data_IF_168451467593
#
_entry.id   IF_168451467593
#
_cell.length_a   1.000
_cell.length_b   1.000
_cell.length_c   1.000
_cell.angle_alpha   90.00
_cell.angle_beta   90.00
_cell.angle_gamma   90.00
#
_symmetry.space_group_name_H-M   'P 1'
#
loop_
_entity.id
_entity.type
_entity.pdbx_description
1 polymer ?
#
# COMPACT_ATOMS: atom_id res chain seq x y z
N UNK A 1 17.75 18.18 -0.29
CA UNK A 1 18.19 17.16 -1.03
C UNK A 1 19.47 16.83 -0.74
N UNK A 2 19.45 15.30 -0.42
CA UNK A 2 20.54 14.84 0.08
C UNK A 2 21.38 14.04 -0.86
N UNK A 3 22.65 13.26 -0.99
CA UNK A 3 23.80 12.76 -2.10
C UNK A 3 23.81 11.20 -1.58
N UNK A 4 23.62 10.28 -2.10
CA UNK A 4 23.44 8.93 -1.86
C UNK A 4 24.00 8.05 -3.05
N UNK A 5 24.13 6.76 -2.36
CA UNK A 5 24.63 6.09 -3.81
C UNK A 5 23.87 4.76 -3.36
N UNK A 6 23.66 3.98 -4.04
CA UNK A 6 23.14 2.75 -4.51
C UNK A 6 24.61 1.37 -4.61
N UNK A 7 24.45 0.06 -4.05
CA UNK A 7 25.64 -0.54 -3.85
C UNK A 7 25.61 -1.71 -3.65
N UNK A 8 25.96 -3.18 -3.94
CA UNK A 8 25.45 -4.45 -4.12
C UNK A 8 27.09 -5.50 -4.08
N UNK A 9 27.17 -6.55 -4.34
CA UNK A 9 28.34 -7.47 -5.19
C UNK A 9 29.33 -6.40 -5.90
N UNK A 10 28.83 -5.62 -6.53
CA UNK A 10 29.38 -4.99 -8.15
C UNK A 10 30.99 -4.35 -7.62
N UNK A 11 30.20 -4.11 -6.58
CA UNK A 11 31.40 -2.55 -5.84
C UNK A 11 32.22 -3.18 -4.84
N UNK A 12 32.39 -4.88 -4.65
CA UNK A 12 33.29 -4.88 -3.74
C UNK A 12 33.26 -4.95 -2.13
N UNK A 13 34.90 -5.08 -2.33
CA UNK A 13 35.11 -4.50 -0.71
C UNK A 13 35.32 -2.80 -0.77
N UNK A 14 34.27 -2.18 -0.20
CA UNK A 14 33.99 -0.36 0.00
C UNK A 14 34.73 -0.05 1.33
N UNK A 15 35.18 0.94 0.99
CA UNK A 15 36.21 1.87 2.60
C UNK A 15 35.24 3.10 2.44
N UNK A 16 34.56 2.47 3.72
CA UNK A 16 33.11 3.23 4.03
C UNK A 16 33.74 4.77 4.62
N UNK A 17 34.60 4.59 5.19
CA UNK A 17 35.71 5.80 5.92
C UNK A 17 35.32 7.14 4.86
N UNK A 18 36.23 6.28 3.85
CA UNK A 18 36.36 7.52 2.79
C UNK A 18 35.24 7.83 2.26
N UNK A 19 34.13 6.90 1.81
CA UNK A 19 32.57 6.85 1.13
C UNK A 19 32.29 7.96 1.89
N UNK A 20 32.21 7.85 3.60
CA UNK A 20 31.80 9.37 4.22
C UNK A 20 32.51 10.01 4.64
N UNK A 21 33.55 10.54 4.27
CA UNK A 21 34.35 11.71 3.99
C UNK A 21 34.24 12.30 2.57
N UNK A 22 33.96 11.63 1.78
CA UNK A 22 33.05 12.15 0.25
C UNK A 22 32.03 12.92 0.56
N UNK A 23 31.57 12.80 1.31
CA UNK A 23 30.15 14.09 0.87
C UNK A 23 28.68 12.75 1.08
N UNK A 24 28.84 11.72 1.19
CA UNK A 24 27.87 10.87 1.21
C UNK A 24 26.99 11.00 2.07
N UNK A 25 25.84 10.87 2.45
CA UNK A 25 24.81 10.95 3.01
C UNK A 25 24.00 9.50 3.75
N UNK A 26 23.96 9.36 2.48
CA UNK A 26 23.27 7.41 2.55
C UNK A 26 23.52 6.55 1.90
N UNK A 27 23.16 5.31 2.24
CA UNK A 27 23.42 4.17 1.06
C UNK A 27 22.48 3.05 1.07
N UNK A 28 21.74 3.11 -0.24
CA UNK A 28 21.06 1.65 -0.46
C UNK A 28 21.35 0.68 -1.08
N UNK A 29 21.32 -1.11 -0.08
CA UNK A 29 21.97 -1.83 0.18
C UNK A 29 20.94 -2.62 -0.51
N UNK A 30 21.95 -3.40 -2.17
CA UNK A 30 21.44 -4.71 -2.48
C UNK A 30 21.41 -5.39 -1.18
N UNK A 31 20.46 -6.40 -0.77
CA UNK A 31 19.93 -7.43 0.05
C UNK A 31 19.84 -8.59 -0.27
N UNK A 32 19.42 -8.98 -1.35
CA UNK A 32 18.94 -10.39 -2.04
C UNK A 32 18.32 -9.69 -3.59
N UNK A 33 18.24 -10.63 -4.45
CA UNK A 33 17.44 -11.37 -5.69
C UNK A 33 16.34 -11.94 -5.53
N UNK A 34 15.78 -12.08 -6.31
CA UNK A 34 15.01 -13.41 -7.27
C UNK A 34 14.24 -13.87 -5.92
N UNK A 35 14.09 -15.38 -6.26
CA UNK A 35 13.47 -16.33 -5.41
C UNK A 35 14.53 -16.62 -4.07
N UNK A 36 13.75 -17.63 -2.86
CA UNK A 36 14.38 -17.82 -1.67
C UNK A 36 14.99 -18.95 -1.96
N UNK A 37 16.05 -18.53 -2.14
CA UNK A 37 17.53 -19.11 -2.56
C UNK A 37 18.81 -18.39 -1.82
N UNK A 38 19.39 -19.21 -0.78
CA UNK A 38 20.78 -18.88 -0.28
C UNK A 38 21.72 -18.27 -0.89
N UNK A 39 21.90 -18.30 -2.52
CA UNK A 39 22.78 -18.15 -2.90
C UNK A 39 22.06 -16.14 -3.87
N UNK A 40 20.96 -15.98 -3.63
CA UNK A 40 20.16 -15.15 -4.12
C UNK A 40 20.65 -14.24 -3.11
N UNK A 41 21.33 -13.79 -1.76
CA UNK A 41 21.53 -13.64 -0.62
C UNK A 41 22.86 -12.58 -1.38
N UNK A 42 22.95 -11.31 -0.95
CA UNK A 42 24.05 -10.08 -1.82
C UNK A 42 25.54 -10.91 -1.26
N UNK A 43 26.02 -11.27 -1.69
CA UNK A 43 27.68 -11.58 -1.10
C UNK A 43 28.27 -10.45 -0.04
N UNK A 44 28.30 -9.08 -0.48
CA UNK A 44 28.26 -8.00 0.25
C UNK A 44 27.34 -7.82 1.24
N UNK A 45 26.38 -7.87 1.29
CA UNK A 45 25.32 -7.23 2.11
C UNK A 45 25.52 -6.96 3.41
N UNK A 46 25.71 -7.99 4.33
CA UNK A 46 26.59 -8.30 5.78
C UNK A 46 27.59 -7.14 5.60
N UNK A 47 28.58 -7.20 4.85
CA UNK A 47 29.87 -6.39 5.10
C UNK A 47 29.99 -4.76 4.81
N UNK A 48 28.79 -4.37 3.39
CA UNK A 48 28.32 -3.44 3.11
C UNK A 48 27.18 -2.66 4.53
N UNK A 49 26.62 -3.30 4.90
CA UNK A 49 25.63 -2.97 6.23
C UNK A 49 26.67 -2.39 7.50
N UNK A 50 26.98 -3.49 7.78
CA UNK A 50 28.27 -3.10 8.58
C UNK A 50 28.91 -1.94 8.63
N UNK A 51 29.30 -1.84 7.28
CA UNK A 51 30.20 -0.58 7.44
C UNK A 51 30.42 0.47 6.92
N UNK A 52 28.84 0.69 6.55
CA UNK A 52 28.33 2.11 6.46
C UNK A 52 27.73 2.34 7.73
N UNK A 53 27.48 1.49 8.60
CA UNK A 53 26.60 1.53 9.74
C UNK A 53 27.73 1.96 10.79
N UNK A 54 28.72 1.41 10.41
CA UNK A 54 29.76 2.07 11.53
C UNK A 54 30.73 3.45 11.23
N UNK A 55 30.89 3.69 9.88
CA UNK A 55 31.36 4.97 9.20
C UNK A 55 30.16 6.14 9.40
N UNK A 56 28.73 5.58 10.15
CA UNK A 56 27.69 6.75 10.38
C UNK A 56 27.14 6.93 9.32
N UNK A 57 27.18 6.54 8.35
CA UNK A 57 26.09 6.44 7.19
C UNK A 57 24.84 5.59 7.44
N UNK A 58 23.71 6.57 6.99
CA UNK A 58 22.26 6.07 7.18
C UNK A 58 22.31 4.80 5.94
N UNK A 59 21.66 4.11 6.27
CA UNK A 59 21.05 3.19 4.95
C UNK A 59 19.35 2.75 5.02
N UNK A 60 19.34 2.49 3.72
CA UNK A 60 18.11 1.47 2.83
C UNK A 60 18.40 0.10 2.72
N UNK A 61 17.75 -0.39 2.54
CA UNK A 61 17.83 -1.73 1.19
C UNK A 61 16.89 -2.38 0.07
N UNK A 62 17.26 -3.02 -0.80
CA UNK A 62 16.27 -3.26 -2.05
C UNK A 62 17.01 -4.76 -2.52
N UNK A 63 15.79 -5.25 -3.15
CA UNK A 63 15.86 -6.60 -3.42
C UNK A 63 15.19 -6.37 -4.80
N UNK A 64 16.31 -6.75 -5.34
CA UNK A 64 15.59 -6.85 -6.98
C UNK A 64 14.82 -8.34 -7.62
N UNK A 65 13.61 -7.82 -7.85
CA UNK A 65 12.86 -8.83 -8.24
C UNK A 65 12.95 -9.31 -9.87
N UNK A 66 12.53 -10.59 -9.45
CA UNK A 66 12.19 -11.42 -10.80
C UNK A 66 10.66 -11.71 -11.20
N UNK A 67 9.65 -11.58 -9.76
CA UNK A 67 8.48 -12.36 -9.96
C UNK A 67 7.64 -12.57 -10.77
N UNK A 68 6.80 -13.26 -11.32
CA UNK A 68 6.00 -13.11 -12.84
C UNK A 68 4.91 -13.53 -12.52
N UNK A 69 4.43 -13.45 -10.84
CA UNK A 69 2.92 -13.78 -10.40
C UNK A 69 2.91 -12.94 -8.87
N UNK A 70 1.88 -12.99 -8.68
CA UNK A 70 1.76 -12.66 -7.14
C UNK A 70 2.20 -13.32 -6.39
N UNK A 71 2.04 -14.80 -6.64
CA UNK A 71 2.50 -15.67 -5.44
C UNK A 71 4.11 -16.19 -5.35
N UNK A 72 4.91 -15.71 -5.90
CA UNK A 72 6.11 -15.41 -6.33
C UNK A 72 6.49 -14.34 -5.81
N UNK A 73 5.66 -13.32 -5.83
CA UNK A 73 6.38 -11.72 -5.32
C UNK A 73 6.22 -11.81 -3.78
N UNK A 74 5.05 -12.65 -3.46
CA UNK A 74 4.83 -13.19 -2.02
C UNK A 74 5.98 -13.68 -1.04
N UNK A 75 6.67 -14.56 -1.70
CA UNK A 75 7.92 -15.99 -1.79
C UNK A 75 9.03 -14.85 -2.05
N UNK A 76 9.44 -13.83 -2.41
CA UNK A 76 10.45 -12.25 -2.57
C UNK A 76 10.40 -11.84 -1.08
N UNK A 77 8.80 -11.22 -1.40
CA UNK A 77 8.68 -10.58 0.15
C UNK A 77 9.32 -11.39 1.07
N UNK A 78 8.64 -12.28 1.84
CA UNK A 78 9.06 -13.43 2.45
C UNK A 78 11.29 -13.59 2.66
N UNK A 79 11.76 -13.55 1.46
CA UNK A 79 12.65 -13.87 1.95
C UNK A 79 13.77 -12.43 1.82
N UNK A 80 13.11 -11.59 1.41
CA UNK A 80 13.72 -10.63 1.55
C UNK A 80 13.71 -9.90 3.19
N UNK A 81 12.79 -10.44 3.27
CA UNK A 81 12.22 -9.52 4.79
C UNK A 81 13.38 -10.91 5.82
N UNK A 82 13.35 -11.75 5.82
CA UNK A 82 14.29 -12.80 6.46
C UNK A 82 15.66 -12.67 6.53
N UNK A 83 15.96 -11.97 5.17
CA UNK A 83 17.57 -11.28 4.89
C UNK A 83 17.60 -10.04 5.84
N UNK A 84 16.70 -9.34 5.92
CA UNK A 84 16.85 -8.06 6.46
C UNK A 84 16.32 -8.05 7.93
N UNK A 85 16.00 -9.33 8.45
CA UNK A 85 15.56 -9.66 9.67
C UNK A 85 16.66 -8.52 10.96
N UNK A 86 16.04 -8.52 11.69
CA UNK A 86 16.88 -7.81 12.71
C UNK A 86 17.82 -6.44 13.03
N UNK A 87 17.56 -6.02 11.72
CA UNK A 87 18.39 -4.67 11.14
C UNK A 87 17.46 -3.70 11.10
N UNK A 88 18.33 -1.91 11.07
CA UNK A 88 17.52 -0.92 11.07
C UNK A 88 18.06 -0.39 9.66
N UNK A 89 16.97 0.60 9.15
CA UNK A 89 17.45 1.14 8.14
C UNK A 89 17.20 2.61 8.11
N UNK A 90 17.50 3.20 8.31
CA UNK A 90 16.87 5.10 8.41
C UNK A 90 16.54 5.32 6.90
N UNK A 91 16.50 4.14 5.61
CA UNK A 91 16.02 4.80 4.45
C UNK A 91 15.16 3.75 3.95
N UNK A 92 13.82 4.00 3.14
CA UNK A 92 13.51 2.84 2.51
C UNK A 92 14.06 1.76 2.28
N UNK A 93 13.19 0.42 2.26
CA UNK A 93 13.25 -0.89 1.56
C UNK A 93 12.90 -0.54 0.07
N UNK A 94 13.28 -1.03 -0.64
CA UNK A 94 12.73 -0.51 -2.26
C UNK A 94 12.77 -2.14 -2.65
N UNK A 95 11.25 -2.30 -3.31
CA UNK A 95 11.36 -3.57 -4.91
C UNK A 95 11.89 -3.02 -5.95
N UNK A 96 13.21 -3.85 -6.26
CA UNK A 96 13.76 -3.28 -7.90
C UNK A 96 13.14 -3.49 -8.74
N UNK A 97 12.31 -3.20 -9.81
CA UNK A 97 11.56 -3.45 -10.39
C UNK A 97 12.00 -3.06 -12.17
N UNK A 98 12.73 -4.10 -12.77
CA UNK A 98 13.79 -3.57 -13.84
C UNK A 98 14.05 -5.19 -14.58
N UNK A 99 13.74 -6.16 -14.00
CA UNK A 99 13.83 -7.20 -15.18
C UNK A 99 13.47 -7.19 -16.26
N UNK A 100 13.67 -7.28 -17.98
CA UNK A 100 13.20 -7.03 -19.04
C UNK A 100 12.59 -8.58 -19.37
N UNK A 101 13.91 -9.78 -18.91
CA UNK A 101 13.50 -11.65 -19.07
C UNK A 101 12.64 -12.15 -17.91
N UNK A 102 11.79 -11.42 -16.74
CA UNK A 102 10.51 -11.82 -16.30
C UNK A 102 10.29 -11.09 -16.52
N UNK A 103 10.13 -10.07 -15.30
CA UNK A 103 8.93 -8.83 -14.74
C UNK A 103 8.28 -8.29 -16.32
N UNK A 104 9.34 -7.90 -17.19
CA UNK A 104 9.05 -7.13 -18.05
C UNK A 104 8.05 -8.09 -19.41
N UNK A 105 8.32 -9.32 -19.26
CA UNK A 105 7.30 -10.21 -19.77
C UNK A 105 5.85 -10.15 -19.85
N UNK A 106 5.16 -9.34 -18.61
CA UNK A 106 4.12 -9.54 -17.76
C UNK A 106 3.30 -8.29 -18.74
N UNK A 107 1.48 -8.22 -18.73
CA UNK A 107 1.29 -7.22 -19.07
C UNK A 107 1.33 -5.99 -17.90
N UNK A 108 1.11 -4.43 -18.46
CA UNK A 108 1.00 -3.84 -17.35
C UNK A 108 0.47 -3.95 -15.89
N UNK A 109 -1.10 -4.59 -16.21
CA UNK A 109 -1.66 -4.37 -14.96
C UNK A 109 -0.87 -5.58 -14.22
N UNK A 110 -0.79 -6.58 -14.76
CA UNK A 110 -0.30 -7.51 -14.08
C UNK A 110 1.15 -7.33 -13.36
N UNK A 111 1.89 -6.70 -14.02
CA UNK A 111 3.23 -6.43 -13.31
C UNK A 111 3.05 -5.57 -11.62
N UNK A 112 1.36 -4.34 -12.33
CA UNK A 112 1.42 -3.28 -11.02
C UNK A 112 0.94 -4.52 -9.79
N UNK A 113 0.04 -5.69 -10.49
CA UNK A 113 -0.45 -6.69 -8.94
C UNK A 113 0.99 -7.32 -8.41
N UNK A 114 1.86 -7.69 -9.10
CA UNK A 114 2.89 -8.36 -8.50
C UNK A 114 3.81 -7.34 -7.79
N UNK A 115 4.17 -6.14 -7.87
CA UNK A 115 5.05 -4.72 -7.36
C UNK A 115 3.85 -4.76 -5.83
N UNK A 116 2.39 -4.86 -6.20
CA UNK A 116 1.78 -4.84 -5.14
C UNK A 116 1.68 -5.67 -4.33
N UNK A 117 1.73 -6.90 -4.52
CA UNK A 117 1.75 -8.05 -4.03
C UNK A 117 3.22 -7.83 -2.94
N UNK A 118 4.66 -7.60 -3.97
CA UNK A 118 5.68 -7.36 -2.48
C UNK A 118 5.19 -6.74 -1.48
N UNK A 119 5.16 -5.22 -2.19
CA UNK A 119 5.05 -4.17 -1.35
C UNK A 119 4.32 -4.39 -0.31
N UNK A 120 3.07 -4.94 -0.20
CA UNK A 120 1.89 -5.00 0.58
C UNK A 120 2.56 -6.21 1.98
N UNK A 121 3.34 -7.19 1.45
CA UNK A 121 3.70 -7.79 2.37
C UNK A 121 4.84 -7.04 3.26
N UNK A 122 6.03 -6.45 2.90
CA UNK A 122 7.43 -5.58 3.46
C UNK A 122 6.44 -4.88 4.44
N UNK A 123 5.46 -3.72 3.81
CA UNK A 123 4.44 -2.82 4.65
C UNK A 123 3.99 -3.44 5.77
N UNK A 124 3.49 -4.65 5.77
CA UNK A 124 2.50 -5.24 6.59
C UNK A 124 3.94 -5.69 7.60
N UNK A 125 4.68 -6.08 7.34
CA UNK A 125 5.72 -6.32 8.34
C UNK A 125 6.52 -5.09 9.16
N UNK A 126 6.08 -4.26 9.41
CA UNK A 126 6.55 -3.12 9.42
C UNK A 126 7.68 -2.18 8.66
N UNK A 127 7.47 -2.02 7.73
CA UNK A 127 9.12 -1.22 6.57
C UNK A 127 8.26 -0.31 5.98
N UNK A 128 8.82 0.73 5.57
CA UNK A 128 8.29 1.68 4.76
C UNK A 128 9.00 1.09 3.19
N UNK A 129 8.04 0.82 2.59
CA UNK A 129 8.53 0.32 1.45
C UNK A 129 8.13 0.82 0.04
N UNK A 130 9.28 1.24 -0.79
CA UNK A 130 8.92 1.99 -2.28
C UNK A 130 9.18 1.15 -3.30
N UNK A 131 9.41 1.63 -4.60
CA UNK A 131 9.19 1.15 -5.84
C UNK A 131 10.34 1.51 -6.18
N UNK A 132 11.68 0.75 -7.04
CA UNK A 132 12.66 1.42 -7.82
C UNK A 132 12.22 1.06 -9.28
N UNK A 133 12.53 1.64 -10.03
CA UNK A 133 12.26 1.38 -11.63
C UNK A 133 13.24 2.39 -12.24
N UNK A 134 13.32 2.83 -13.77
CA UNK A 134 13.53 3.28 -14.79
C UNK A 134 12.38 4.40 -15.22
N UNK A 135 12.80 5.72 -15.65
CA UNK A 135 11.63 6.30 -16.18
C UNK A 135 10.93 5.39 -17.46
N UNK A 136 11.25 4.96 -18.14
CA UNK A 136 10.71 4.17 -19.29
C UNK A 136 9.79 2.86 -18.36
N UNK A 137 10.06 2.40 -17.97
CA UNK A 137 9.50 1.61 -16.60
C UNK A 137 8.19 2.20 -16.21
N UNK A 138 8.36 3.31 -15.05
CA UNK A 138 7.28 4.36 -14.73
C UNK A 138 6.52 4.59 -15.51
N UNK A 139 6.60 4.91 -17.13
CA UNK A 139 5.60 5.46 -17.97
C UNK A 139 5.19 4.55 -18.21
N UNK A 140 6.05 2.89 -18.81
CA UNK A 140 5.07 2.11 -19.64
C UNK A 140 5.02 0.81 -19.21
N UNK A 141 5.55 0.30 -18.00
CA UNK A 141 5.24 -0.84 -17.93
C UNK A 141 4.44 -1.26 -16.79
N UNK A 142 3.91 -0.73 -15.61
CA UNK A 142 2.81 -0.72 -14.75
C UNK A 142 2.31 0.67 -14.55
N UNK A 143 1.55 0.80 -13.75
CA UNK A 143 0.88 1.85 -13.05
C UNK A 143 1.35 1.94 -11.86
N UNK A 144 2.27 3.53 -11.79
CA UNK A 144 2.73 3.77 -10.88
C UNK A 144 1.42 4.54 -9.20
N UNK A 145 0.54 4.99 -10.50
CA UNK A 145 -0.65 5.70 -9.46
C UNK A 145 -1.52 4.69 -8.85
N UNK A 146 -1.81 3.46 -9.17
CA UNK A 146 -2.70 2.07 -8.67
C UNK A 146 -1.53 2.06 -7.63
N UNK A 147 -0.25 2.39 -7.15
CA UNK A 147 0.58 2.31 -6.24
C UNK A 147 0.60 2.94 -4.67
N UNK A 148 0.55 3.01 -3.57
CA UNK A 148 0.34 3.96 -2.47
C UNK A 148 1.39 3.69 -1.83
N UNK A 149 3.01 3.52 -3.11
CA UNK A 149 4.32 3.62 -2.59
C UNK A 149 4.94 4.87 -3.18
N UNK A 150 6.24 5.08 -2.23
CA UNK A 150 7.02 6.33 -2.86
C UNK A 150 7.90 5.21 -3.75
N UNK A 151 8.11 6.41 -4.81
CA UNK A 151 8.76 6.00 -6.06
C UNK A 151 10.16 7.02 -5.97
N UNK A 152 11.34 5.67 -6.50
CA UNK A 152 12.84 5.59 -6.67
C UNK A 152 13.13 5.72 -7.82
N UNK A 153 12.83 6.86 -8.65
CA UNK A 153 12.98 6.85 -10.27
C UNK A 153 14.67 6.92 -10.81
N UNK A 154 14.93 6.37 -11.40
CA UNK A 154 16.25 5.97 -12.23
C UNK A 154 15.84 6.47 -13.67
N UNK A 155 16.57 7.83 -13.87
CA UNK A 155 16.88 8.05 -15.12
C UNK A 155 17.88 8.89 -15.25
N UNK A 156 19.19 8.67 -16.17
CA UNK A 156 20.64 9.48 -16.28
C UNK A 156 20.40 10.41 -17.60
N UNK A 157 20.19 11.34 -16.40
CA UNK A 157 20.32 12.80 -17.54
C UNK A 157 20.35 13.77 -16.14
N UNK A 158 20.67 15.26 -16.68
CA UNK A 158 20.38 16.57 -15.89
C UNK A 158 19.48 16.73 -15.07
N UNK A 159 18.05 16.11 -15.07
CA UNK A 159 16.96 16.29 -14.17
C UNK A 159 16.38 15.26 -14.42
N UNK A 160 15.68 14.87 -13.05
CA UNK A 160 14.57 13.71 -13.58
C UNK A 160 13.25 14.35 -14.25
N UNK A 161 12.76 13.46 -15.45
CA UNK A 161 11.66 13.88 -16.22
C UNK A 161 10.47 13.24 -15.17
N UNK A 162 10.69 12.22 -14.78
CA UNK A 162 9.19 11.76 -14.20
C UNK A 162 8.42 12.41 -13.77
N UNK A 163 6.98 12.32 -14.08
CA UNK A 163 5.90 13.55 -14.31
C UNK A 163 5.18 13.14 -12.79
N UNK A 164 5.41 12.10 -12.64
CA UNK A 164 4.56 11.67 -11.04
C UNK A 164 5.44 12.35 -9.73
N UNK A 165 4.81 11.65 -8.37
CA UNK A 165 6.29 12.08 -7.41
C UNK A 165 6.57 10.98 -7.18
N UNK A 166 8.08 10.85 -6.52
CA UNK A 166 8.84 10.69 -6.39
C UNK A 166 9.75 10.93 -5.25
N UNK A 167 10.27 10.52 -4.52
CA UNK A 167 11.13 10.41 -3.15
C UNK A 167 12.45 10.31 -3.28
N UNK A 168 12.98 9.69 -4.32
CA UNK A 168 14.65 9.81 -4.75
C UNK A 168 14.93 9.61 -6.16
N UNK A 169 16.09 9.92 -6.76
CA UNK A 169 16.10 9.86 -8.38
C UNK A 169 17.84 9.18 -8.29
N UNK A 170 18.00 8.26 -9.16
CA UNK A 170 19.58 7.80 -9.10
C UNK A 170 19.77 8.39 -10.84
N UNK A 171 20.60 9.33 -10.64
CA UNK A 171 20.57 10.00 -11.62
C UNK A 171 22.22 10.07 -12.48
N UNK A 172 22.93 8.43 -12.15
CA UNK A 172 23.56 8.01 -13.18
C UNK A 172 24.29 6.64 -12.57
N UNK A 173 24.74 5.91 -13.52
CA UNK A 173 25.45 4.25 -13.20
C UNK A 173 26.77 4.70 -12.67
N UNK A 174 27.48 5.62 -13.17
CA UNK A 174 28.78 5.80 -13.22
C UNK A 174 29.79 6.94 -12.61
N UNK A 175 29.01 7.30 -11.26
CA UNK A 175 29.73 7.69 -10.56
C UNK A 175 31.25 7.66 -9.82
N UNK A 176 31.85 8.40 -9.14
CA UNK A 176 33.07 8.23 -8.79
C UNK A 176 33.47 8.69 -7.36
N UNK A 177 33.49 7.52 -6.34
CA UNK A 177 33.09 8.24 -4.99
C UNK A 177 34.75 7.26 -4.10
N UNK A 178 35.58 8.27 -3.51
CA UNK A 178 36.53 7.68 -2.90
C UNK A 178 36.22 6.58 -2.10
N UNK A 179 37.06 5.45 -1.68
CA UNK A 179 36.30 4.20 -1.47
C UNK A 179 35.65 3.15 -1.82
N UNK A 180 35.46 3.39 -2.94
CA UNK A 180 35.08 2.10 -4.13
C UNK A 180 35.85 2.12 -5.61
N UNK A 181 35.90 1.22 -5.52
CA UNK A 181 36.71 0.94 -6.94
C UNK A 181 35.88 0.97 -7.86
N UNK A 182 35.64 1.49 -9.60
CA UNK A 182 34.85 1.85 -10.25
C UNK A 182 33.89 2.71 -10.31
N UNK A 183 32.93 2.03 -11.26
CA UNK A 183 31.53 3.39 -11.05
C UNK A 183 30.82 2.91 -9.97
N UNK A 184 29.82 3.65 -9.53
CA UNK A 184 28.88 3.42 -8.67
C UNK A 184 27.63 4.32 -8.87
N UNK A 185 26.27 3.74 -8.34
CA UNK A 185 25.07 4.54 -8.71
C UNK A 185 24.98 6.01 -8.16
N UNK A 186 24.53 6.85 -8.49
CA UNK A 186 24.27 8.04 -7.55
C UNK A 186 23.12 8.74 -7.38
N UNK A 187 22.75 9.04 -6.35
CA UNK A 187 21.50 9.04 -5.62
C UNK A 187 21.32 10.56 -4.98
N UNK A 188 20.24 10.97 -5.44
CA UNK A 188 19.57 12.60 -4.97
C UNK A 188 18.41 11.99 -3.95
N UNK A 189 18.47 12.49 -2.75
CA UNK A 189 17.00 12.14 -1.90
C UNK A 189 16.37 13.51 -1.82
N UNK A 190 15.10 13.83 -2.00
CA UNK A 190 13.88 14.91 -1.33
C UNK A 190 13.32 14.62 -0.09
N UNK A 191 13.20 13.76 -0.01
CA UNK A 191 12.47 13.53 1.56
C UNK A 191 13.44 13.33 2.14
N UNK A 192 12.68 13.67 3.73
CA UNK A 192 13.37 13.46 5.18
C UNK A 192 12.92 12.09 5.43
N UNK A 193 13.49 11.12 4.96
CA UNK A 193 13.00 9.46 5.36
C UNK A 193 13.33 8.89 7.14
N UNK A 194 14.84 9.61 7.59
CA UNK A 194 15.21 9.23 8.45
C UNK A 194 14.35 9.72 9.96
N UNK A 195 13.46 10.80 9.25
CA UNK A 195 12.54 11.13 10.54
C UNK A 195 11.30 10.62 10.55
N UNK A 196 11.18 10.40 9.31
CA UNK A 196 9.55 9.71 9.16
C UNK A 196 9.54 8.63 9.37
N UNK A 197 10.50 7.62 9.03
CA UNK A 197 11.03 6.32 9.57
C UNK A 197 10.80 5.96 11.18
N UNK A 198 11.76 7.00 11.45
CA UNK A 198 11.71 6.96 13.15
C UNK A 198 10.71 6.68 13.84
N UNK A 199 9.97 8.53 13.44
CA UNK A 199 9.11 8.86 14.04
C UNK A 199 7.67 7.65 14.10
N UNK A 200 7.75 7.10 13.27
CA UNK A 200 6.54 6.01 12.96
C UNK A 200 7.32 4.87 13.44
N UNK A 201 8.10 4.74 13.51
CA UNK A 201 8.90 3.31 14.08
C UNK A 201 8.97 1.66 13.24
N UNK A 202 9.18 2.55 11.70
CA UNK A 202 9.17 1.50 11.11
C UNK A 202 10.97 1.09 10.70
N UNK A 203 11.31 0.33 9.92
CA UNK A 203 12.26 -0.14 9.28
C UNK A 203 13.20 -0.72 10.35
N UNK A 204 12.72 -0.87 11.71
CA UNK A 204 13.18 -1.96 12.86
C UNK A 204 13.70 -1.39 14.15
N UNK A 205 13.38 0.30 13.78
CA UNK A 205 12.89 1.42 15.01
C UNK A 205 12.11 0.98 15.90
N UNK A 206 11.88 1.44 17.03
CA UNK A 206 10.77 1.10 17.92
C UNK A 206 10.59 2.62 17.98
N UNK A 207 9.07 2.46 17.88
CA UNK A 207 8.32 4.00 18.41
C UNK A 207 8.86 4.61 19.30
N UNK A 208 9.70 6.01 19.33
CA UNK A 208 9.75 6.69 20.27
C UNK A 208 8.85 6.06 21.36
N UNK A 209 9.02 6.07 22.41
CA UNK A 209 8.57 5.66 23.74
C UNK A 209 8.27 7.15 23.58
N UNK A 210 7.01 7.79 24.06
CA UNK A 210 6.30 9.35 23.78
C UNK A 210 7.12 9.32 25.87
N UNK A 211 7.30 10.34 26.05
CA UNK A 211 7.73 11.04 27.31
C UNK A 211 6.41 10.72 27.92
N UNK A 212 6.08 10.43 28.94
CA UNK A 212 4.59 10.00 29.56
C UNK A 212 3.95 11.58 29.57
N UNK A 213 3.17 11.59 28.42
CA UNK A 213 2.05 12.25 28.16
C UNK A 213 0.92 11.50 28.63
N UNK A 214 -0.48 12.62 28.70
CA UNK A 214 -1.30 12.35 29.71
C UNK A 214 -1.65 10.81 28.92
N UNK A 215 -2.78 9.82 29.67
CA UNK A 215 -3.49 8.71 29.33
C UNK A 215 -3.45 8.43 27.99
N UNK A 216 -3.17 7.77 27.26
CA UNK A 216 -3.24 7.25 26.04
C UNK A 216 -4.98 7.48 25.25
N UNK A 217 -5.12 8.42 24.96
CA UNK A 217 -6.80 8.71 23.80
C UNK A 217 -6.85 7.53 23.36
N UNK A 218 -7.51 6.80 23.48
CA UNK A 218 -8.22 5.62 22.83
C UNK A 218 -8.00 5.36 21.06
N UNK A 219 -7.59 4.50 20.50
CA UNK A 219 -7.15 4.37 19.40
C UNK A 219 -8.50 5.06 18.64
N UNK A 220 -8.21 5.80 17.79
CA UNK A 220 -9.39 6.85 16.93
C UNK A 220 -10.17 5.42 16.53
N UNK A 221 -11.21 5.23 16.91
CA UNK A 221 -11.82 4.08 16.35
C UNK A 221 -12.61 5.04 15.13
N UNK A 222 -12.62 4.06 14.09
CA UNK A 222 -13.49 5.40 12.77
C UNK A 222 -14.93 4.59 12.77
N UNK A 223 -15.75 5.45 12.79
CA UNK A 223 -17.32 5.58 13.17
C UNK A 223 -17.72 5.10 11.80
N UNK A 224 -18.39 4.25 11.55
CA UNK A 224 -19.15 4.54 10.24
C UNK A 224 -20.96 4.73 10.33
N UNK A 225 -21.37 5.32 9.73
CA UNK A 225 -22.91 5.99 10.24
C UNK A 225 -23.72 5.26 8.32
N UNK A 226 -24.56 4.65 8.68
CA UNK A 226 -25.28 4.02 7.30
C UNK A 226 -26.92 4.13 7.55
N UNK A 227 -27.41 4.82 6.45
CA UNK A 227 -28.94 3.99 6.41
C UNK A 227 -29.57 3.82 5.05
N UNK A 228 -30.65 2.75 5.29
CA UNK A 228 -30.92 2.25 3.76
C UNK A 228 -32.48 3.28 3.60
N UNK A 229 -33.27 3.42 2.35
CA UNK A 229 -33.87 3.34 1.74
C UNK A 229 -35.15 2.00 1.72
N UNK A 230 -36.30 2.16 2.24
CA UNK A 230 -37.38 0.91 1.46
C UNK A 230 -38.37 1.95 0.82
N UNK A 231 -39.06 1.08 -0.18
CA UNK A 231 -40.34 1.44 -0.86
C UNK A 231 -41.27 1.97 -0.35
N UNK A 232 -41.90 1.18 1.12
CA UNK A 232 -42.56 1.12 1.95
C UNK A 232 -42.75 2.28 2.78
N UNK A 233 -40.97 2.48 3.34
CA UNK A 233 -41.12 3.16 4.41
C UNK A 233 -40.25 4.15 4.33
N UNK A 234 -39.50 4.64 3.38
CA UNK A 234 -38.62 5.43 3.11
C UNK A 234 -37.49 5.61 3.55
N UNK A 235 -36.52 6.80 3.74
CA UNK A 235 -35.63 6.32 5.04
C UNK A 235 -35.67 6.20 5.93
N UNK A 236 -35.39 4.94 5.99
CA UNK A 236 -35.20 5.00 7.92
C UNK A 236 -33.96 5.19 8.76
N UNK A 237 -34.37 5.33 10.12
CA UNK A 237 -32.72 6.06 11.14
C UNK A 237 -31.51 5.08 10.24
N UNK A 238 -30.84 6.54 10.83
CA UNK A 238 -29.08 5.92 10.61
C UNK A 238 -28.22 5.28 11.77
N UNK A 239 -27.53 3.95 11.27
CA UNK A 239 -27.57 3.16 12.34
C UNK A 239 -25.79 3.69 12.28
N UNK A 240 -25.09 3.23 13.51
CA UNK A 240 -23.72 3.65 13.84
C UNK A 240 -22.98 2.36 14.02
N UNK A 241 -22.00 2.09 13.07
CA UNK A 241 -21.36 0.47 13.66
C UNK A 241 -22.45 -0.85 13.40
N UNK A 242 -22.28 -1.45 14.02
CA UNK A 242 -23.00 -2.21 14.18
C UNK A 242 -24.16 -2.59 15.78
N UNK A 243 -23.85 -1.16 16.30
CA UNK A 243 -24.99 -1.00 17.05
C UNK A 243 -26.27 -1.33 16.94
N UNK A 244 -26.80 -1.82 15.71
CA UNK A 244 -27.95 -2.28 15.04
C UNK A 244 -27.29 -2.63 13.45
N UNK A 245 -29.00 -2.87 12.79
CA UNK A 245 -28.74 -2.79 11.22
C UNK A 245 -29.59 -1.87 10.45
N UNK A 246 -29.27 -1.40 9.46
CA UNK A 246 -29.84 -0.65 8.45
C UNK A 246 -31.29 -1.60 7.63
N UNK A 247 -32.31 -1.32 7.74
CA UNK A 247 -33.37 -2.16 7.15
C UNK A 247 -34.51 -2.62 7.62
N UNK A 248 -35.69 -2.70 7.42
CA UNK A 248 -37.03 -3.69 8.14
C UNK A 248 -37.19 -4.38 7.62
N UNK A 249 -38.62 -4.62 7.45
CA UNK A 249 -39.82 -5.91 6.84
C UNK A 249 -39.44 -6.10 5.17
N UNK A 250 -39.45 -4.81 4.82
CA UNK A 250 -39.14 -4.58 3.18
C UNK A 250 -37.68 -4.63 2.44
N UNK A 251 -37.94 -4.63 0.88
CA UNK A 251 -36.48 -4.56 0.33
C UNK A 251 -36.02 -3.27 -0.03
N UNK A 252 -34.69 -3.35 0.65
CA UNK A 252 -34.33 -1.77 0.33
C UNK A 252 -33.93 -1.65 -0.78
N UNK A 253 -33.83 -0.37 -1.21
CA UNK A 253 -33.77 0.22 -2.75
C UNK A 253 -32.81 1.43 -2.97
N UNK A 254 -32.19 1.74 -1.49
CA UNK A 254 -31.30 3.04 -1.67
C UNK A 254 -30.31 2.71 -0.14
N UNK A 255 -28.98 3.33 -0.22
CA UNK A 255 -27.91 3.10 0.69
C UNK A 255 -27.24 4.34 0.98
N UNK A 256 -27.50 4.90 2.14
CA UNK A 256 -26.16 6.49 2.14
C UNK A 256 -25.20 5.74 3.27
N UNK A 257 -24.35 6.05 3.02
CA UNK A 257 -22.49 6.01 3.91
C UNK A 257 -22.09 7.24 4.29
N UNK A 258 -21.63 7.39 5.16
CA UNK A 258 -20.87 8.54 5.86
C UNK A 258 -19.36 7.98 6.66
N UNK A 259 -18.59 8.26 7.46
CA UNK A 259 -17.66 7.92 8.25
C UNK A 259 -16.90 9.06 9.33
N UNK A 260 -16.62 9.07 10.22
CA UNK A 260 -15.84 9.73 10.93
C UNK A 260 -14.53 10.13 10.61
N UNK A 261 -14.07 9.55 10.17
CA UNK A 261 -12.58 9.86 9.48
C UNK A 261 -12.15 9.03 8.24
N UNK A 262 -11.38 9.77 6.98
CA UNK A 262 -10.91 9.02 6.22
C UNK A 262 -12.21 9.46 4.98
N UNK A 263 -12.43 8.58 3.96
CA UNK A 263 -13.55 8.48 2.91
C UNK A 263 -14.24 6.92 2.32
N UNK A 264 -15.43 6.95 2.23
CA UNK A 264 -15.69 6.10 1.76
C UNK A 264 -16.16 6.24 -0.21
N UNK A 265 -16.30 5.19 -0.65
CA UNK A 265 -17.07 4.72 -1.69
C UNK A 265 -17.91 3.45 -1.82
N UNK A 266 -19.00 3.49 -2.46
CA UNK A 266 -20.02 2.54 -2.64
C UNK A 266 -21.29 2.81 -3.68
N UNK A 267 -21.64 1.52 -3.82
CA UNK A 267 -22.47 1.48 -4.61
C UNK A 267 -23.56 0.34 -4.76
N UNK A 268 -24.64 -0.08 -5.38
CA UNK A 268 -25.80 -0.89 -5.29
C UNK A 268 -25.38 -1.33 -6.34
N UNK A 269 -25.96 -2.58 -6.54
CA UNK A 269 -26.82 -3.57 -7.31
C UNK A 269 -27.87 -3.67 -7.49
N UNK A 270 -28.52 -3.39 -8.75
CA UNK A 270 -29.84 -3.70 -9.05
C UNK A 270 -30.80 -4.95 -9.39
N UNK A 271 -31.62 -5.49 -8.73
CA UNK A 271 -31.73 -6.84 -8.68
C UNK A 271 -32.71 -6.89 -9.98
N UNK A 272 -31.90 -7.75 -10.92
CA UNK A 272 -32.11 -8.23 -12.50
C UNK A 272 -31.46 -6.86 -13.19
N UNK A 273 -31.33 -6.07 -12.81
CA UNK A 273 -30.04 -5.14 -13.64
C UNK A 273 -29.06 -4.87 -13.18
N UNK A 274 -28.16 -3.91 -13.30
CA UNK A 274 -26.46 -3.80 -13.11
C UNK A 274 -26.20 -2.80 -12.24
N UNK A 275 -24.63 -2.73 -11.49
CA UNK A 275 -24.33 -1.78 -10.89
C UNK A 275 -24.77 -0.66 -11.44
N UNK A 276 -24.84 0.39 -10.06
CA UNK A 276 -24.98 1.56 -10.30
C UNK A 276 -23.73 2.14 -10.31
N UNK A 277 -23.83 3.39 -10.54
CA UNK A 277 -21.78 3.79 -10.69
C UNK A 277 -21.93 4.31 -8.80
N UNK A 278 -20.12 4.67 -8.68
CA UNK A 278 -20.23 4.54 -7.31
C UNK A 278 -20.47 6.19 -6.60
N UNK A 279 -20.78 6.01 -5.76
CA UNK A 279 -21.43 7.13 -4.43
C UNK A 279 -19.88 7.46 -3.74
N UNK A 280 -19.85 9.02 -3.20
CA UNK A 280 -18.86 9.15 -2.30
C UNK A 280 -19.42 9.60 -1.02
N UNK A 281 -20.43 11.01 -1.48
CA UNK A 281 -21.17 11.46 -0.94
C UNK A 281 -22.58 10.86 0.67
N UNK A 282 -22.77 11.59 1.70
CA UNK A 282 -24.00 11.12 2.29
C UNK A 282 -24.99 12.42 2.69
N UNK A 283 -25.82 11.97 1.79
CA UNK A 283 -26.80 13.56 1.63
C UNK A 283 -28.32 13.09 0.68
N UNK A 284 -29.23 12.30 1.34
CA UNK A 284 -30.27 11.48 1.15
C UNK A 284 -31.25 12.78 -0.07
N UNK A 285 -30.93 13.85 0.25
CA UNK A 285 -31.54 14.80 -0.91
C UNK A 285 -30.60 14.83 -2.46
N UNK A 286 -29.46 14.59 -2.43
CA UNK A 286 -28.33 14.52 -3.50
C UNK A 286 -28.51 12.88 -4.13
N UNK A 287 -29.45 12.92 -5.37
CA UNK A 287 -29.73 12.12 -5.96
C UNK A 287 -28.63 11.50 -6.90
N UNK A 288 -27.40 12.10 -7.02
CA UNK A 288 -26.18 12.46 -8.02
C UNK A 288 -24.91 11.99 -7.11
N UNK A 289 -25.50 11.94 -5.93
CA UNK A 289 -24.24 11.51 -5.05
C UNK A 289 -23.66 11.10 -3.64
N UNK A 290 -25.43 11.30 -3.28
CA UNK A 290 -25.71 11.60 -2.28
C UNK A 290 -26.36 10.23 -1.53
N UNK A 291 -26.44 9.19 -2.32
CA UNK A 291 -26.92 7.74 -1.89
C UNK A 291 -26.70 7.03 -3.13
N UNK A 292 -26.44 5.85 -3.00
CA UNK A 292 -26.07 4.70 -4.16
C UNK A 292 -27.74 3.86 -3.71
N UNK A 293 -28.00 4.55 -5.10
CA UNK A 293 -29.78 3.69 -5.54
C UNK A 293 -30.64 4.32 -6.55
N UNK A 294 -31.78 3.92 -6.67
CA UNK A 294 -33.01 4.70 -7.94
C UNK A 294 -34.16 4.03 -7.79
N UNK A 295 -34.43 3.96 -6.36
CA UNK A 295 -35.87 3.22 -6.31
C UNK A 295 -36.04 1.85 -6.28
N UNK A 296 -35.63 1.36 -7.16
CA UNK A 296 -35.67 -0.32 -7.25
C UNK A 296 -34.83 -1.07 -6.43
N UNK A 297 -35.63 -2.12 -6.17
CA UNK A 297 -35.02 -3.15 -5.43
C UNK A 297 -33.69 -3.88 -5.49
N UNK A 298 -32.56 -3.42 -4.17
CA UNK A 298 -31.33 -4.21 -4.59
C UNK A 298 -31.05 -5.02 -4.22
N UNK A 299 -30.31 -5.91 -4.99
CA UNK A 299 -29.42 -7.28 -4.48
C UNK A 299 -28.09 -7.58 -4.20
N UNK A 300 -27.07 -6.43 -4.13
CA UNK A 300 -26.15 -6.59 -3.67
C UNK A 300 -25.51 -5.02 -3.36
N UNK A 301 -24.16 -4.77 -2.79
CA UNK A 301 -23.94 -3.87 -1.80
C UNK A 301 -22.27 -4.04 -1.80
N UNK A 302 -21.79 -2.73 -2.37
CA UNK A 302 -20.26 -2.44 -2.47
C UNK A 302 -19.85 -1.31 -1.76
N UNK A 303 -18.82 -1.76 -0.42
CA UNK A 303 -18.43 -0.72 0.24
C UNK A 303 -17.01 -0.98 0.19
N UNK A 304 -16.43 -0.04 -0.50
CA UNK A 304 -14.49 0.45 0.31
C UNK A 304 -14.29 1.78 1.04
N UNK A 305 -13.33 1.64 1.80
CA UNK A 305 -13.11 2.53 3.04
C UNK A 305 -11.62 3.07 2.34
N UNK A 306 -11.78 4.23 2.46
CA UNK A 306 -9.79 5.21 2.73
C UNK A 306 -9.81 5.24 3.76
N UNK A 307 -8.76 4.57 4.34
CA UNK A 307 -7.66 5.15 4.86
C UNK A 307 -6.98 5.97 5.23
N UNK A 308 -7.27 7.57 5.84
CA UNK A 308 -6.44 8.56 6.03
C UNK A 308 -5.25 7.99 6.46
N UNK A 309 -4.21 9.41 5.95
CA UNK A 309 -2.61 8.80 6.85
C UNK A 309 -2.32 8.86 7.96
N UNK A 310 -3.62 9.58 8.78
CA UNK A 310 -3.37 9.71 10.19
C UNK A 310 -4.63 8.81 10.95
N UNK A 311 -4.18 7.78 10.53
CA UNK A 311 -4.98 6.47 10.84
C UNK A 311 -3.74 4.94 10.33
N UNK A 312 -3.48 4.07 11.59
CA UNK A 312 -2.56 2.69 11.08
C UNK A 312 -2.95 2.30 12.06
N UNK A 313 -3.00 1.13 12.17
CA UNK A 313 -3.26 0.42 10.55
C UNK A 313 -3.99 0.11 9.75
N UNK A 314 -3.72 0.16 8.72
CA UNK A 314 -5.04 0.52 7.29
C UNK A 314 -6.07 -0.56 8.17
N UNK A 315 -7.22 0.19 7.82
CA UNK A 315 -8.56 -0.03 7.35
C UNK A 315 -9.36 -0.19 6.85
N UNK A 316 -10.73 -1.26 6.99
CA UNK A 316 -11.20 -1.71 5.76
C UNK A 316 -12.60 -1.65 6.25
N UNK A 317 -13.58 -1.29 4.78
CA UNK A 317 -14.74 -1.46 5.58
C UNK A 317 -14.91 -3.22 5.31
N UNK A 318 -15.75 -3.59 6.72
CA UNK A 318 -16.08 -4.82 6.81
C UNK A 318 -17.61 -4.55 6.85
N UNK A 319 -18.35 -5.22 5.73
CA UNK A 319 -19.60 -5.31 5.41
C UNK A 319 -20.36 -6.65 5.00
N UNK A 320 -21.67 -6.53 5.74
CA UNK A 320 -22.78 -7.89 5.04
C UNK A 320 -24.22 -7.48 4.95
N UNK A 321 -24.60 -8.54 4.34
CA UNK A 321 -26.32 -8.33 3.93
C UNK A 321 -27.13 -9.27 3.91
N UNK A 322 -28.11 -8.89 4.65
CA UNK A 322 -29.48 -10.41 4.60
C UNK A 322 -30.03 -9.79 3.83
N UNK A 323 -30.82 -11.25 2.83
CA UNK A 323 -32.12 -11.45 2.17
C UNK A 323 -33.36 -10.48 2.79
N UNK A 324 -34.61 -10.45 2.13
CA UNK A 324 -35.89 -10.30 2.89
C UNK A 324 -36.14 -11.59 3.37
N UNK A 325 -36.05 -11.52 4.93
CA UNK A 325 -36.79 -12.72 5.79
C UNK A 325 -35.50 -14.07 5.36
N UNK A 326 -34.67 -13.35 5.21
CA UNK A 326 -33.40 -14.40 5.11
C UNK A 326 -32.17 -14.66 6.20
N UNK A 327 -31.38 -15.00 6.37
CA UNK A 327 -30.14 -14.59 7.40
C UNK A 327 -29.13 -14.02 6.43
N UNK A 328 -27.87 -13.46 7.46
CA UNK A 328 -26.76 -12.89 6.51
C UNK A 328 -25.51 -13.84 6.41
N UNK A 329 -25.60 -13.34 5.01
CA UNK A 329 -24.51 -13.61 3.99
C UNK A 329 -23.33 -13.71 4.70
N UNK A 330 -22.00 -14.26 4.18
CA UNK A 330 -20.35 -13.84 5.06
C UNK A 330 -20.33 -12.78 5.21
N UNK A 331 -19.46 -12.22 5.65
CA UNK A 331 -19.11 -10.50 5.59
C UNK A 331 -18.25 -10.26 5.03
N UNK A 332 -18.13 -9.35 3.79
CA UNK A 332 -17.31 -8.73 2.69
C UNK A 332 -16.71 -7.61 3.00
N UNK A 333 -15.17 -7.69 2.83
CA UNK A 333 -13.87 -6.88 3.19
C UNK A 333 -13.66 -5.72 1.75
N UNK A 334 -14.07 -4.46 1.65
CA UNK A 334 -13.90 -3.52 0.86
C UNK A 334 -14.45 -4.00 -0.71
N UNK A 335 -13.74 -3.89 -1.55
CA UNK A 335 -14.10 -4.78 -3.12
C UNK A 335 -13.09 -5.78 -3.04
N UNK A 336 -12.48 -6.41 -1.79
CA UNK A 336 -11.61 -7.73 -1.93
C UNK A 336 -12.58 -9.12 -2.89
N UNK A 337 -11.33 -9.86 -3.64
CA UNK A 337 -11.76 -10.80 -4.49
C UNK A 337 -10.84 -11.96 -4.26
N UNK A 338 -11.34 -13.24 -3.49
CA UNK A 338 -10.39 -14.40 -3.41
C UNK A 338 -10.25 -14.77 -2.09
N UNK A 339 -10.12 -15.36 -1.66
CA UNK A 339 -9.89 -16.20 0.01
C UNK A 339 -11.66 -16.03 0.57
N UNK A 340 -13.03 -16.43 -0.50
CA UNK A 340 -13.99 -16.48 0.45
C UNK A 340 -14.51 -15.06 0.43
N UNK A 341 -14.04 -14.24 -0.40
CA UNK A 341 -14.47 -12.40 -0.64
C UNK A 341 -15.17 -12.42 -2.12
N UNK A 342 -16.30 -12.11 -2.28
CA UNK A 342 -16.68 -11.99 -3.54
C UNK A 342 -16.41 -10.68 -3.94
N UNK A 343 -15.72 -9.49 -3.54
CA UNK A 343 -15.89 -7.92 -3.68
C UNK A 343 -17.00 -7.24 -3.37
N UNK A 344 -18.08 -7.84 -3.05
CA UNK A 344 -19.70 -7.11 -2.56
C UNK A 344 -20.46 -7.98 -1.53
N UNK A 345 -21.74 -7.44 -1.00
CA UNK A 345 -22.14 -8.17 -0.09
C UNK A 345 -23.14 -8.59 -0.70
N UNK A 346 -24.06 -9.51 -0.86
CA UNK A 346 -25.65 -10.12 -1.54
C UNK A 346 -25.43 -11.26 -2.62
N UNK A 347 -26.40 -11.54 -3.08
CA UNK A 347 -26.47 -12.72 -4.08
C UNK A 347 -27.67 -12.23 -5.35
N UNK A 348 -27.10 -11.89 -6.42
CA UNK A 348 -28.21 -11.63 -7.46
C UNK A 348 -29.16 -12.50 -7.45
N UNK A 349 -30.56 -11.41 -7.83
CA UNK A 349 -32.22 -12.15 -7.65
C UNK A 349 -32.59 -12.34 -6.15
N UNK A 350 -31.70 -11.84 -5.11
CA UNK A 350 -32.44 -11.75 -3.88
C UNK A 350 -32.49 -10.82 -3.41
N UNK A 351 -33.48 -9.92 -2.96
CA UNK A 351 -33.67 -8.23 -2.75
C UNK A 351 -32.85 -8.75 -1.04
N UNK A 352 -32.32 -7.45 -1.12
CA UNK A 352 -31.74 -7.20 0.51
C UNK A 352 -32.65 -6.32 1.20
N UNK A 353 -32.69 -6.85 2.79
CA UNK A 353 -33.78 -6.47 3.70
C UNK A 353 -33.00 -5.79 5.03
N UNK A 354 -31.93 -6.48 5.26
CA UNK A 354 -31.03 -6.09 6.30
C UNK A 354 -29.42 -5.59 5.77
N UNK A 355 -28.97 -4.35 6.06
CA UNK A 355 -27.36 -4.45 6.01
C UNK A 355 -26.24 -3.68 7.19
N UNK A 356 -25.45 -4.41 7.49
CA UNK A 356 -24.54 -3.66 8.52
C UNK A 356 -23.48 -3.49 7.93
N UNK A 357 -22.34 -2.44 8.62
CA UNK A 357 -20.69 -2.13 8.57
C UNK A 357 -20.26 -1.76 9.25
N UNK A 358 -19.13 -2.32 9.25
CA UNK A 358 -18.02 -1.78 10.12
C UNK A 358 -16.83 -1.31 9.48
N UNK A 359 -15.82 -0.22 10.15
CA UNK A 359 -14.80 -0.19 9.86
C UNK A 359 -13.61 -0.61 11.15
N UNK A 360 -13.08 -1.38 10.66
CA UNK A 360 -11.92 -2.56 11.43
C UNK A 360 -10.35 -2.93 10.53
#
# INVERSE_FOLDING_TARGET
MTKGIDVSTWQGKIDWTQVKGAGIHYAILRSSFGSPDPSQVDNQFENNYKGAKAAGIPVGAYHYGYAVSEAEARQEAKFFLDTIKGKQFEYPVYYDVEDNGTMGTLSRQALTNVIKAFCSEVEKAGYYVGVYASLSWLDSKFYPDQLPYDVWAAQYFTECQYSGQYGMWQYTSSGSVPGIQGGVDMNECYQDYPKAIKEKGLNGFNKPTPTPAPAPEPAKTVDVYYRVRTKADGWLPEVKNLEDYAGFTGAVTDVAVRVSAGSVKYRVHIKGGNWLPYVTGCNINDAVNGYAGNGLEIDAVEVYYYTPDSIRPYKKAKYRVAPVGGSYYPWQYDNETGNGQDGYAGAFGNAIGKLQIVIE
#
